data_IF_305451537659
#
_entry.id   IF_305451537659
#
_cell.length_a   1.000
_cell.length_b   1.000
_cell.length_c   1.000
_cell.angle_alpha   90.00
_cell.angle_beta   90.00
_cell.angle_gamma   90.00
#
_symmetry.space_group_name_H-M   'P 1'
#
loop_
_entity.id
_entity.type
_entity.pdbx_description
1 polymer ?
#
# COMPACT_ATOMS: atom_id res chain seq x y z
N UNK A 1 45.58 32.11 24.03
CA UNK A 1 44.50 32.43 23.43
C UNK A 1 44.07 32.23 22.01
N UNK A 2 45.00 32.16 21.11
CA UNK A 2 45.01 31.65 19.84
C UNK A 2 44.32 30.29 19.28
N UNK A 3 44.92 29.17 20.00
CA UNK A 3 44.69 27.75 20.17
C UNK A 3 43.33 27.59 20.75
N UNK A 4 42.27 28.12 21.34
CA UNK A 4 41.23 27.85 21.26
C UNK A 4 40.65 28.43 19.95
N UNK A 5 40.48 29.05 19.58
CA UNK A 5 39.95 29.63 18.52
C UNK A 5 39.96 28.58 17.10
N UNK A 6 41.18 28.19 17.35
CA UNK A 6 41.40 27.33 16.03
C UNK A 6 40.48 25.96 16.31
N UNK A 7 40.48 25.93 17.44
CA UNK A 7 40.24 24.20 17.92
C UNK A 7 38.28 24.84 18.01
N UNK A 8 37.81 25.41 17.85
CA UNK A 8 36.26 25.65 18.10
C UNK A 8 35.96 25.96 16.13
N UNK A 9 36.57 26.72 15.80
CA UNK A 9 36.26 26.66 14.48
C UNK A 9 36.79 25.06 13.29
N UNK A 10 37.31 24.55 14.05
CA UNK A 10 37.53 23.19 13.23
C UNK A 10 36.28 22.12 14.08
N UNK A 11 36.14 21.93 14.72
CA UNK A 11 35.19 21.90 15.37
C UNK A 11 33.60 22.07 14.53
N UNK A 12 33.06 22.85 14.46
CA UNK A 12 32.08 23.81 13.78
C UNK A 12 32.26 23.42 12.44
N UNK A 13 33.61 23.12 11.58
CA UNK A 13 33.66 22.92 10.73
C UNK A 13 33.23 21.45 10.21
N UNK A 14 33.61 20.55 11.14
CA UNK A 14 33.23 18.89 11.55
C UNK A 14 31.48 18.90 11.10
N UNK A 15 31.16 19.17 11.91
CA UNK A 15 30.07 19.61 12.49
C UNK A 15 28.59 20.38 11.05
N UNK A 16 29.77 20.84 10.40
CA UNK A 16 29.13 21.66 9.40
C UNK A 16 29.00 20.40 7.84
N UNK A 17 30.27 19.73 7.73
CA UNK A 17 30.51 18.52 6.79
C UNK A 17 29.40 17.34 7.30
N UNK A 18 29.76 17.41 8.19
CA UNK A 18 28.21 15.79 9.24
C UNK A 18 26.91 16.41 8.80
N UNK A 19 26.49 17.69 8.71
CA UNK A 19 25.46 18.44 8.45
C UNK A 19 24.81 17.99 7.03
N UNK A 20 25.73 18.41 5.76
CA UNK A 20 26.01 18.59 4.37
C UNK A 20 25.96 16.85 4.13
N UNK A 21 26.49 15.61 5.01
CA UNK A 21 26.22 14.43 4.49
C UNK A 21 25.23 13.96 4.70
N UNK A 22 23.81 14.40 5.36
CA UNK A 22 22.41 14.26 5.87
C UNK A 22 21.68 14.62 5.24
N UNK A 23 21.94 15.71 4.23
CA UNK A 23 20.24 16.30 4.05
C UNK A 23 20.53 15.67 2.14
N UNK A 24 21.20 14.88 1.80
CA UNK A 24 20.63 13.92 0.79
C UNK A 24 19.71 13.07 0.78
N UNK A 25 18.77 13.28 2.19
CA UNK A 25 17.35 12.46 1.77
C UNK A 25 16.74 12.66 2.11
N UNK A 26 16.68 13.66 1.34
CA UNK A 26 15.09 14.41 1.09
C UNK A 26 13.62 12.97 0.97
N UNK A 27 14.61 12.56 -0.59
CA UNK A 27 13.57 11.55 -1.28
C UNK A 27 13.52 10.43 -0.91
N UNK A 28 14.87 9.69 0.46
CA UNK A 28 14.07 8.58 1.46
C UNK A 28 13.20 9.01 2.35
N UNK A 29 12.85 10.41 2.78
CA UNK A 29 11.84 10.40 3.37
C UNK A 29 10.62 10.29 3.29
N UNK A 30 10.38 10.92 1.92
CA UNK A 30 8.92 10.87 1.58
C UNK A 30 8.72 9.47 0.86
N UNK A 31 9.55 9.00 0.07
CA UNK A 31 9.22 7.34 -0.15
C UNK A 31 8.86 6.41 1.18
N UNK A 32 9.65 6.59 1.83
CA UNK A 32 9.19 6.40 3.79
C UNK A 32 7.24 6.30 4.11
N UNK A 33 7.02 7.54 3.73
CA UNK A 33 6.15 8.38 4.24
C UNK A 33 4.99 7.64 2.97
N UNK A 34 4.93 7.47 2.13
CA UNK A 34 4.17 6.67 1.14
C UNK A 34 3.74 5.66 0.98
N UNK A 35 5.41 4.38 1.61
CA UNK A 35 4.80 3.05 1.78
C UNK A 35 4.01 3.06 2.56
N UNK A 36 4.01 3.39 3.64
CA UNK A 36 2.85 3.09 5.19
C UNK A 36 1.50 3.75 4.87
N UNK A 37 1.03 4.32 4.12
CA UNK A 37 -0.37 4.66 3.82
C UNK A 37 -1.08 3.62 3.30
N UNK A 38 -2.36 2.71 4.08
CA UNK A 38 -3.24 2.12 3.87
C UNK A 38 -3.97 2.09 2.06
N UNK A 39 -3.67 0.82 1.96
CA UNK A 39 -4.00 0.80 0.25
C UNK A 39 -4.54 -0.25 -0.05
N UNK A 40 -5.38 -0.71 -1.27
CA UNK A 40 -5.78 -2.03 -1.54
C UNK A 40 -4.73 -1.84 -3.29
N UNK A 41 -4.11 -2.81 -3.39
CA UNK A 41 -3.41 -2.86 -4.31
C UNK A 41 -4.01 -3.84 -4.90
N UNK A 42 -4.19 -4.22 -6.52
CA UNK A 42 -4.73 -4.84 -7.22
C UNK A 42 -3.96 -5.44 -8.30
N UNK A 43 -3.71 -6.67 -8.29
CA UNK A 43 -2.12 -7.26 -8.91
C UNK A 43 -2.80 -8.65 -9.99
N UNK A 44 -2.40 -8.88 -10.93
CA UNK A 44 -3.15 -10.10 -11.61
C UNK A 44 -3.31 -11.22 -11.03
N UNK A 45 -3.06 -11.33 -10.02
CA UNK A 45 -3.27 -12.93 -9.03
C UNK A 45 -3.58 -12.55 -7.58
N UNK A 46 -3.79 -11.65 -7.17
CA UNK A 46 -3.96 -11.02 -5.65
C UNK A 46 -4.48 -9.34 -5.37
N UNK A 47 -5.34 -9.32 -4.45
CA UNK A 47 -5.86 -8.17 -3.95
C UNK A 47 -5.19 -8.30 -2.53
N UNK A 48 -4.01 -7.28 -2.21
CA UNK A 48 -3.26 -7.03 -1.36
C UNK A 48 -3.60 -5.78 -0.67
N UNK A 49 -3.57 -5.69 0.47
CA UNK A 49 -4.32 -4.72 1.52
C UNK A 49 -3.76 -4.73 2.49
N UNK A 50 -2.68 -3.20 2.59
CA UNK A 50 -1.86 -3.00 3.30
C UNK A 50 -2.50 -2.33 4.49
N UNK A 51 -2.09 -1.63 5.32
CA UNK A 51 -2.41 -1.25 6.35
C UNK A 51 -1.23 -0.83 7.63
N UNK A 52 -0.22 -0.01 8.25
CA UNK A 52 0.56 0.36 9.08
C UNK A 52 -1.00 0.48 10.25
N UNK A 53 -0.57 0.11 11.64
CA UNK A 53 0.79 -0.74 12.04
C UNK A 53 0.03 -2.53 12.10
N UNK A 54 -1.28 -2.63 10.86
CA UNK A 54 -1.70 -3.88 10.97
C UNK A 54 -0.54 -5.04 10.30
N UNK A 55 -1.23 -6.17 9.73
CA UNK A 55 -0.21 -6.68 9.04
C UNK A 55 -0.90 -6.84 7.70
N UNK A 56 -0.10 -7.23 6.68
CA UNK A 56 -0.96 -7.16 5.31
C UNK A 56 -1.93 -8.47 5.33
N UNK A 57 -2.75 -8.07 4.42
CA UNK A 57 -3.94 -9.03 3.93
C UNK A 57 -3.86 -9.44 2.34
N UNK A 58 -4.14 -10.65 1.82
CA UNK A 58 -4.06 -11.06 0.50
C UNK A 58 -5.44 -11.50 0.38
N UNK A 59 -6.52 -11.47 -0.87
CA UNK A 59 -7.48 -11.75 -1.46
C UNK A 59 -6.57 -12.98 -2.51
N UNK A 60 -6.82 -13.69 -2.63
CA UNK A 60 -7.05 -14.60 -3.64
C UNK A 60 -8.48 -14.94 -4.84
N UNK A 61 -7.98 -15.19 -6.12
CA UNK A 61 -9.17 -15.45 -7.19
C UNK A 61 -10.47 -16.51 -6.68
N UNK A 62 -10.04 -17.42 -5.68
CA UNK A 62 -10.86 -18.52 -5.76
C UNK A 62 -11.76 -17.62 -4.03
N UNK A 63 -11.16 -16.66 -3.66
CA UNK A 63 -11.95 -16.13 -2.36
C UNK A 63 -11.19 -16.07 -0.82
N UNK A 64 -9.59 -17.41 -0.88
CA UNK A 64 -9.11 -17.21 0.20
C UNK A 64 -8.36 -15.49 0.47
N UNK A 65 -8.68 -16.08 2.15
CA UNK A 65 -7.86 -14.84 2.48
C UNK A 65 -6.94 -15.03 3.49
N UNK A 66 -5.90 -14.36 3.56
CA UNK A 66 -4.35 -15.12 4.53
C UNK A 66 -3.91 -12.99 4.55
N UNK A 67 -3.71 -13.70 6.05
CA UNK A 67 -3.07 -12.20 7.22
C UNK A 67 -1.94 -12.66 7.31
N UNK A 68 -0.65 -11.85 6.40
CA UNK A 68 0.75 -11.95 6.31
C UNK A 68 1.08 -13.18 5.75
N UNK A 69 1.62 -14.67 6.26
CA UNK A 69 1.86 -15.85 6.12
C UNK A 69 0.27 -16.65 5.69
N UNK A 70 -0.15 -17.09 6.87
CA UNK A 70 -1.23 -17.46 7.28
C UNK A 70 -2.51 -17.37 6.68
N UNK A 71 -2.86 -18.98 5.91
CA UNK A 71 -4.34 -18.54 5.26
C UNK A 71 -5.41 -18.58 6.74
N UNK A 72 -6.25 -18.03 6.41
CA UNK A 72 -7.50 -17.82 7.21
C UNK A 72 -8.62 -18.96 7.13
N UNK A 73 -9.48 -20.03 7.78
CA UNK A 73 -10.08 -20.81 7.42
C UNK A 73 -11.79 -19.54 7.36
N UNK A 74 -12.15 -19.72 6.20
CA UNK A 74 -13.45 -18.90 5.80
C UNK A 74 -14.61 -20.04 5.51
N UNK A 75 -15.90 -19.68 5.92
CA UNK A 75 -17.06 -20.53 5.65
C UNK A 75 -17.27 -20.18 3.78
N UNK A 76 -17.47 -21.22 3.31
CA UNK A 76 -18.11 -20.89 1.60
C UNK A 76 -18.46 -19.49 1.46
N UNK A 77 -19.69 -19.34 2.53
CA UNK A 77 -20.51 -18.09 2.10
C UNK A 77 -19.55 -16.43 1.77
N UNK A 78 -18.40 -16.75 2.72
CA UNK A 78 -17.68 -15.58 3.07
C UNK A 78 -16.83 -15.53 1.96
N UNK A 79 -15.62 -16.93 1.70
CA UNK A 79 -15.66 -17.03 0.21
C UNK A 79 -15.75 -16.71 -1.14
N UNK A 80 -17.27 -16.91 -0.96
CA UNK A 80 -17.82 -16.20 -2.39
C UNK A 80 -18.03 -15.11 -2.11
N UNK A 81 -18.10 -14.34 -1.10
CA UNK A 81 -17.78 -13.01 -0.72
C UNK A 81 -16.51 -12.28 -1.16
N UNK A 82 -15.49 -13.00 -0.73
CA UNK A 82 -14.14 -12.33 -1.33
C UNK A 82 -13.91 -12.70 -2.99
N UNK A 83 -14.21 -13.87 -3.65
CA UNK A 83 -14.17 -14.05 -4.60
C UNK A 83 -15.13 -12.98 -5.81
N UNK A 84 -16.58 -12.56 -5.25
CA UNK A 84 -16.92 -11.58 -5.95
C UNK A 84 -16.38 -10.23 -5.96
N UNK A 85 -15.88 -9.80 -4.71
CA UNK A 85 -15.02 -8.67 -4.86
C UNK A 85 -14.01 -8.41 -5.56
N UNK A 86 -13.43 -9.76 -5.19
CA UNK A 86 -11.53 -9.61 -6.13
C UNK A 86 -11.74 -9.92 -8.01
N UNK A 87 -13.07 -10.12 -8.04
CA UNK A 87 -13.66 -10.44 -9.77
C UNK A 87 -13.80 -8.72 -10.23
N UNK A 88 -14.92 -8.42 -9.16
CA UNK A 88 -15.24 -6.90 -9.57
C UNK A 88 -13.81 -5.82 -9.84
N UNK A 89 -12.61 -5.79 -9.02
CA UNK A 89 -11.60 -5.56 -8.36
C UNK A 89 -10.40 -5.77 -9.96
N UNK A 90 -10.86 -6.75 -10.00
CA UNK A 90 -9.89 -7.03 -11.50
C UNK A 90 -10.57 -6.60 -12.81
N UNK A 91 -11.95 -7.04 -12.67
CA UNK A 91 -12.51 -5.80 -13.61
C UNK A 91 -11.93 -4.67 -14.37
N UNK A 92 -12.43 -3.66 -13.27
CA UNK A 92 -12.04 -2.75 -12.67
C UNK A 92 -10.25 -2.03 -12.74
N UNK A 93 -9.64 -3.36 -12.33
CA UNK A 93 -8.08 -2.82 -12.49
C UNK A 93 -7.86 -2.66 -14.04
N UNK A 94 -8.89 -3.89 -14.97
CA UNK A 94 -8.26 -4.10 -16.36
C UNK A 94 -8.77 -2.73 -17.38
N UNK A 95 -10.20 -2.28 -16.94
CA UNK A 95 -10.53 -1.03 -17.62
C UNK A 95 -9.82 0.26 -17.29
N UNK A 96 -9.00 0.37 -16.24
CA UNK A 96 -8.08 1.61 -15.45
C UNK A 96 -6.63 0.94 -16.32
N UNK A 97 -6.26 -0.60 -16.61
CA UNK A 97 -4.74 -0.16 -17.57
C UNK A 97 -5.16 0.01 -18.95
N UNK A 98 -6.36 -0.18 -19.31
CA UNK A 98 -6.41 0.12 -20.77
C UNK A 98 -6.36 1.14 -21.00
N UNK A 99 -6.72 2.43 -20.58
CA UNK A 99 -6.55 3.86 -20.26
C UNK A 99 -5.71 4.37 -19.73
N UNK A 100 -4.24 3.63 -18.95
CA UNK A 100 -3.26 4.37 -18.72
C UNK A 100 -2.20 4.52 -19.57
N UNK A 101 -1.44 5.86 -19.78
CA UNK A 101 -0.50 6.18 -20.28
C UNK A 101 0.85 5.11 -20.23
N UNK A 102 1.23 4.31 -20.83
CA UNK A 102 2.17 3.59 -20.77
C UNK A 102 3.33 4.25 -19.42
N UNK A 103 3.86 3.55 -18.68
CA UNK A 103 4.98 4.17 -17.60
C UNK A 103 5.97 3.03 -17.29
N UNK A 104 7.44 3.43 -17.83
CA UNK A 104 8.36 2.66 -18.24
C UNK A 104 8.99 1.83 -16.61
N UNK A 105 8.20 2.42 -15.56
CA UNK A 105 8.84 2.16 -13.98
C UNK A 105 7.51 1.40 -13.70
N UNK A 106 6.84 1.17 -14.65
CA UNK A 106 5.39 0.03 -14.06
C UNK A 106 4.51 0.59 -12.58
N UNK A 107 4.60 1.90 -12.67
CA UNK A 107 3.56 2.35 -10.96
C UNK A 107 2.34 2.09 -11.41
N UNK A 108 1.94 2.04 -10.28
CA UNK A 108 0.42 1.30 -10.20
C UNK A 108 -0.03 2.68 -10.34
N UNK A 109 -1.22 2.70 -11.10
CA UNK A 109 -2.95 3.82 -11.42
C UNK A 109 -3.89 3.55 -10.62
N UNK A 110 -3.93 4.69 -9.64
CA UNK A 110 -4.82 4.88 -8.98
C UNK A 110 -6.80 4.82 -9.74
N UNK A 111 -7.48 4.44 -8.79
CA UNK A 111 -8.72 4.00 -9.61
C UNK A 111 -10.15 4.09 -8.74
N UNK A 112 -10.98 4.59 -9.24
CA UNK A 112 -12.17 4.84 -8.61
C UNK A 112 -12.96 3.48 -8.84
N UNK A 113 -13.33 3.48 -6.99
CA UNK A 113 -14.77 2.25 -7.23
C UNK A 113 -16.07 2.88 -7.46
N UNK A 114 -16.32 1.62 -7.95
CA UNK A 114 -17.67 1.46 -8.45
C UNK A 114 -18.76 1.65 -7.19
N UNK A 115 -20.19 1.65 -7.72
CA UNK A 115 -21.34 0.61 -6.34
C UNK A 115 -21.14 -0.96 -6.48
N UNK A 116 -20.90 -0.87 -7.49
CA UNK A 116 -21.14 -3.05 -7.07
C UNK A 116 -19.63 -2.85 -5.82
N UNK A 117 -18.28 -2.86 -6.04
CA UNK A 117 -17.24 -2.61 -5.36
C UNK A 117 -17.90 -1.62 -4.16
N UNK A 118 -18.37 -0.37 -3.90
CA UNK A 118 -19.10 -0.55 -2.54
C UNK A 118 -19.19 -1.17 -1.69
N UNK A 119 -20.97 -1.40 -2.54
CA UNK A 119 -21.22 -2.28 -2.00
C UNK A 119 -20.64 -4.16 -1.26
N UNK A 120 -19.58 -4.63 -2.31
CA UNK A 120 -18.89 -5.62 -1.78
C UNK A 120 -18.00 -5.32 -0.57
N UNK A 121 -17.21 -4.13 -0.82
CA UNK A 121 -16.70 -3.89 0.20
C UNK A 121 -16.93 -3.60 1.66
N UNK A 122 -18.26 -3.03 2.09
CA UNK A 122 -19.25 -2.92 2.80
C UNK A 122 -19.51 -4.22 3.48
N UNK A 123 -20.33 -5.54 2.50
CA UNK A 123 -20.40 -6.33 2.62
C UNK A 123 -19.52 -7.34 3.42
N UNK A 124 -18.50 -7.46 2.72
CA UNK A 124 -16.93 -8.15 3.63
C UNK A 124 -16.35 -7.52 4.44
N UNK A 125 -16.22 -6.30 4.77
CA UNK A 125 -15.90 -5.77 6.20
C UNK A 125 -17.16 -5.77 7.19
N UNK A 126 -18.35 -6.04 6.62
CA UNK A 126 -19.47 -6.25 8.13
C UNK A 126 -18.85 -7.54 8.29
N UNK A 127 -19.15 -8.81 7.17
CA UNK A 127 -19.47 -10.08 7.78
C UNK A 127 -18.26 -10.59 7.81
N UNK A 128 -16.90 -10.18 7.37
CA UNK A 128 -15.57 -10.88 7.96
C UNK A 128 -14.77 -9.94 8.92
N UNK A 129 -15.10 -9.66 9.77
CA UNK A 129 -14.14 -9.30 11.09
C UNK A 129 -12.83 -8.83 11.35
N UNK A 130 -11.93 -10.31 10.59
CA UNK A 130 -10.73 -9.84 10.29
C UNK A 130 -10.48 -9.22 9.18
N UNK A 131 -11.13 -8.56 8.55
CA UNK A 131 -11.04 -7.57 7.23
C UNK A 131 -11.46 -6.49 8.15
N UNK A 132 -12.21 -5.52 9.28
CA UNK A 132 -12.48 -4.55 9.97
C UNK A 132 -11.19 -3.95 9.81
N UNK A 133 -10.36 -4.34 10.16
CA UNK A 133 -8.98 -3.31 10.35
C UNK A 133 -8.72 -2.36 8.92
N UNK A 134 -8.88 -3.49 8.15
CA UNK A 134 -8.08 -2.86 6.33
C UNK A 134 -9.56 -1.60 6.23
N UNK A 135 -10.23 -1.26 6.53
CA UNK A 135 -10.90 -0.32 6.04
C UNK A 135 -10.68 1.06 5.25
N UNK A 136 -9.73 1.92 6.28
CA UNK A 136 -9.42 2.90 5.79
C UNK A 136 -8.60 2.33 4.44
N UNK A 137 -8.07 1.25 4.13
CA UNK A 137 -6.88 0.41 2.67
C UNK A 137 -8.33 1.03 1.58
N UNK A 138 -9.21 0.47 1.77
CA UNK A 138 -10.19 0.29 1.16
C UNK A 138 -10.82 1.64 -0.13
N UNK A 139 -10.27 2.93 0.54
CA UNK A 139 -10.12 4.14 0.43
C UNK A 139 -9.18 4.53 -1.08
N UNK A 140 -8.24 3.80 -0.86
CA UNK A 140 -7.11 4.18 -1.60
C UNK A 140 -6.93 2.53 -2.64
N UNK A 141 -7.76 2.31 -4.06
CA UNK A 141 -7.51 1.74 -4.54
C UNK A 141 -6.45 1.78 -5.84
N UNK A 142 -5.64 0.60 -5.97
CA UNK A 142 -4.31 0.93 -6.98
C UNK A 142 -4.27 -0.41 -7.70
N UNK A 143 -3.77 0.22 -8.91
CA UNK A 143 -4.07 -1.19 -10.43
C UNK A 143 -2.69 -1.01 -10.79
N UNK A 144 -2.02 -2.29 -9.81
CA UNK A 144 -0.36 -2.46 -10.17
C UNK A 144 -0.67 -3.16 -12.12
N UNK A 145 0.49 -2.84 -12.52
CA UNK A 145 0.76 -2.47 -13.76
C UNK A 145 1.00 -4.35 -14.35
N UNK A 146 1.91 -5.19 -13.14
CA UNK A 146 2.29 -6.27 -13.11
C UNK A 146 1.58 -8.01 -13.17
#
# INVERSE_FOLDING_TARGET
MKKTLVAWFSLIALCLLLAACGARDGAAASSRAERGKPRVSVDSMSVMLRRAPAANASIGPDGSLRIDDIELPLPQAQRTQLQQLFMQLQMQRQRTLETAAPDPNMRSVGFATTPEISALQSAVLHDIPSLQPYQESFGNLQAERR
#
